data_IF_146344346194
#
_entry.id   IF_146344346194
#
_cell.length_a   1.000
_cell.length_b   1.000
_cell.length_c   1.000
_cell.angle_alpha   90.00
_cell.angle_beta   90.00
_cell.angle_gamma   90.00
#
_symmetry.space_group_name_H-M   'P 1'
#
loop_
_entity.id
_entity.type
_entity.pdbx_description
1 polymer ?
#
# COMPACT_ATOMS: atom_id res chain seq x y z
N UNK A 1 59.08 40.38 3.58
CA UNK A 1 58.63 39.16 2.54
C UNK A 1 57.58 38.48 3.43
N UNK A 2 57.06 38.29 3.26
CA UNK A 2 55.93 36.88 3.70
C UNK A 2 54.40 37.77 4.51
N UNK A 3 53.07 37.80 3.94
CA UNK A 3 52.12 37.71 4.29
C UNK A 3 50.90 37.56 3.51
N UNK A 4 50.08 37.06 2.85
CA UNK A 4 49.05 36.60 3.22
C UNK A 4 48.49 35.10 2.34
N UNK A 5 48.37 33.94 3.21
CA UNK A 5 47.32 32.91 2.95
C UNK A 5 46.27 33.47 2.48
N UNK A 6 45.60 33.26 1.37
CA UNK A 6 44.34 33.52 0.91
C UNK A 6 43.49 32.15 1.12
N UNK A 7 42.67 31.89 2.19
CA UNK A 7 41.41 30.79 2.07
C UNK A 7 40.21 31.06 1.30
N UNK A 8 40.56 31.13 0.33
CA UNK A 8 39.10 30.55 -0.79
C UNK A 8 38.17 29.35 0.21
N UNK A 9 37.41 29.67 0.75
CA UNK A 9 36.38 28.52 0.90
C UNK A 9 35.76 28.17 -0.56
N UNK A 10 35.28 27.38 -1.13
CA UNK A 10 34.37 27.04 -1.93
C UNK A 10 33.27 25.96 -1.35
N UNK A 11 32.40 26.74 -1.48
CA UNK A 11 31.20 25.84 -1.07
C UNK A 11 30.67 25.70 -2.62
N UNK A 12 30.54 24.18 -2.18
CA UNK A 12 30.01 23.37 -3.51
C UNK A 12 27.88 23.31 -2.76
N UNK A 13 27.58 24.20 -3.31
CA UNK A 13 25.83 23.56 -3.49
C UNK A 13 25.48 22.59 -3.74
N UNK A 14 25.75 21.46 -3.45
CA UNK A 14 25.18 20.35 -4.40
C UNK A 14 23.74 20.15 -4.40
N UNK A 15 23.10 20.40 -5.85
CA UNK A 15 21.69 20.00 -5.94
C UNK A 15 21.06 18.60 -6.09
N UNK A 16 20.88 18.29 -4.70
CA UNK A 16 20.37 17.45 -4.66
C UNK A 16 18.88 17.49 -5.75
N UNK A 17 19.10 16.60 -6.45
CA UNK A 17 17.72 16.34 -7.36
C UNK A 17 16.72 15.41 -6.57
N UNK A 18 15.74 15.80 -6.41
CA UNK A 18 14.94 15.03 -5.38
C UNK A 18 14.03 14.37 -6.62
N UNK A 19 14.38 13.04 -6.56
CA UNK A 19 13.74 12.05 -7.75
C UNK A 19 12.11 12.60 -6.77
N UNK A 20 11.27 13.26 -8.29
CA UNK A 20 10.09 13.29 -7.87
C UNK A 20 9.34 12.25 -7.47
N UNK A 21 8.36 11.51 -6.56
CA UNK A 21 8.00 10.46 -5.92
C UNK A 21 7.00 10.23 -7.51
N UNK A 22 6.95 9.08 -7.87
CA UNK A 22 5.96 8.85 -8.86
C UNK A 22 4.37 8.48 -8.58
N UNK A 23 3.55 7.58 -9.16
CA UNK A 23 1.91 7.35 -8.67
C UNK A 23 2.14 6.11 -7.94
N UNK A 24 3.43 5.28 -7.66
CA UNK A 24 3.61 4.32 -7.28
C UNK A 24 4.12 4.02 -5.83
N UNK A 25 5.11 5.20 -5.53
CA UNK A 25 5.62 6.36 -4.52
C UNK A 25 4.81 6.30 -3.58
N UNK A 26 3.40 7.53 -4.24
CA UNK A 26 2.48 8.41 -3.32
C UNK A 26 1.12 6.88 -2.83
N UNK A 27 1.39 6.41 -3.71
CA UNK A 27 0.61 4.79 -3.27
C UNK A 27 0.95 4.30 -2.21
N UNK A 28 2.52 3.88 -1.86
CA UNK A 28 2.89 3.40 -1.17
C UNK A 28 2.65 3.97 0.27
N UNK A 29 2.90 5.20 0.17
CA UNK A 29 2.98 6.06 1.07
C UNK A 29 1.35 6.26 1.92
N UNK A 30 0.67 6.35 0.93
CA UNK A 30 -0.60 5.59 1.43
C UNK A 30 -0.67 4.75 2.06
N UNK A 31 -0.54 3.21 1.37
CA UNK A 31 -0.75 1.95 1.60
C UNK A 31 0.12 1.82 3.06
N UNK A 32 1.17 2.27 3.48
CA UNK A 32 1.88 2.41 4.83
C UNK A 32 1.31 3.02 5.93
N UNK A 33 0.38 4.50 5.88
CA UNK A 33 -0.57 4.95 6.62
C UNK A 33 -1.66 4.27 6.76
N UNK A 34 -2.25 3.53 5.95
CA UNK A 34 -3.78 2.85 6.38
C UNK A 34 -3.45 1.82 7.19
N UNK A 35 -2.09 0.80 6.43
CA UNK A 35 -1.50 -0.59 7.48
C UNK A 35 -1.54 -0.18 8.54
N UNK A 36 -0.52 1.01 9.32
CA UNK A 36 -0.70 1.45 9.87
C UNK A 36 -1.70 1.82 11.30
N UNK A 37 -2.62 2.00 10.50
CA UNK A 37 -3.99 2.38 11.19
C UNK A 37 -4.80 0.74 11.59
N UNK A 38 -4.88 0.05 10.62
CA UNK A 38 -5.16 -1.42 10.89
C UNK A 38 -4.54 -1.95 11.95
N UNK A 39 -3.24 -1.73 11.91
CA UNK A 39 -2.38 -2.72 12.99
C UNK A 39 -2.67 -1.91 14.20
N UNK A 40 -2.97 -0.59 14.28
CA UNK A 40 -3.97 0.10 15.97
C UNK A 40 -5.03 -0.97 16.08
N UNK A 41 -5.91 -0.52 14.91
CA UNK A 41 -7.10 -1.14 15.15
C UNK A 41 -7.44 -2.80 15.56
N UNK A 42 -5.80 -3.22 15.38
CA UNK A 42 -6.24 -5.13 15.87
C UNK A 42 -6.21 -5.04 16.99
N UNK A 43 -4.54 -4.02 17.07
CA UNK A 43 -4.06 -4.33 18.75
C UNK A 43 -5.79 -3.58 19.85
N UNK A 44 -5.99 -2.87 19.12
CA UNK A 44 -7.23 -2.54 20.19
C UNK A 44 -8.02 -3.21 20.52
N UNK A 45 -8.95 -3.94 18.85
CA UNK A 45 -9.82 -4.84 19.18
C UNK A 45 -9.37 -6.06 20.02
N UNK A 46 -7.78 -6.90 20.24
CA UNK A 46 -7.10 -8.00 20.47
C UNK A 46 -7.12 -7.59 22.43
N UNK A 47 -7.46 -6.52 22.71
CA UNK A 47 -7.65 -6.23 24.03
C UNK A 47 -9.22 -6.68 24.42
N UNK A 48 -10.06 -6.90 23.68
CA UNK A 48 -11.37 -7.16 24.19
C UNK A 48 -11.77 -8.20 23.67
N UNK A 49 -11.16 -9.43 23.73
CA UNK A 49 -11.64 -10.42 21.98
C UNK A 49 -12.74 -10.79 22.10
N UNK A 50 -13.64 -11.14 23.50
CA UNK A 50 -15.03 -11.72 23.60
C UNK A 50 -16.00 -10.22 23.54
N UNK A 51 -15.36 -9.18 23.40
CA UNK A 51 -16.97 -7.88 22.88
C UNK A 51 -17.31 -8.04 22.09
N UNK A 52 -18.51 -7.92 21.77
CA UNK A 52 -19.39 -7.56 20.46
C UNK A 52 -18.09 -6.87 19.29
N UNK A 53 -18.09 -7.45 18.25
CA UNK A 53 -17.59 -6.68 16.71
C UNK A 53 -18.24 -5.33 16.83
N UNK A 54 -17.46 -4.51 16.37
CA UNK A 54 -17.97 -2.89 15.85
C UNK A 54 -17.94 -2.51 14.51
N UNK A 55 -19.05 -2.37 13.63
CA UNK A 55 -18.75 -2.46 11.99
C UNK A 55 -18.08 -0.96 11.95
N UNK A 56 -17.88 -1.22 10.93
CA UNK A 56 -17.30 0.44 10.21
C UNK A 56 -18.70 1.42 10.06
N UNK A 57 -18.29 2.34 10.78
CA UNK A 57 -19.07 3.21 10.33
C UNK A 57 -19.67 3.71 8.75
N UNK A 58 -20.29 4.12 7.92
CA UNK A 58 -20.16 5.18 7.16
C UNK A 58 -19.96 6.37 7.37
N UNK A 59 -19.60 7.06 8.18
CA UNK A 59 -18.71 8.43 8.74
C UNK A 59 -17.63 7.62 9.59
N UNK A 60 -16.76 6.81 9.42
CA UNK A 60 -15.85 6.50 9.69
C UNK A 60 -14.50 6.26 8.73
N UNK A 61 -13.88 7.38 8.58
CA UNK A 61 -12.85 8.00 7.56
C UNK A 61 -11.84 6.81 7.01
N UNK A 62 -11.84 5.43 7.59
CA UNK A 62 -10.83 4.63 7.41
C UNK A 62 -11.81 3.68 6.43
N UNK A 63 -13.12 3.53 6.59
CA UNK A 63 -13.90 3.20 5.54
C UNK A 63 -13.31 4.16 4.58
N UNK A 64 -13.68 5.13 4.12
CA UNK A 64 -13.29 6.18 3.14
C UNK A 64 -12.23 5.72 2.14
N UNK A 65 -11.12 5.63 2.97
CA UNK A 65 -9.53 5.49 3.07
C UNK A 65 -9.47 3.64 1.84
N UNK A 66 -9.75 2.95 2.89
CA UNK A 66 -10.29 1.42 2.28
C UNK A 66 -10.85 1.08 0.97
N UNK A 67 -11.67 2.00 1.03
CA UNK A 67 -12.31 2.00 -0.68
C UNK A 67 -11.55 2.82 -1.75
N UNK A 68 -10.97 4.05 -1.34
CA UNK A 68 -9.67 4.78 -1.75
C UNK A 68 -8.78 3.57 -2.41
N UNK A 69 -8.35 3.38 -1.46
CA UNK A 69 -6.90 2.07 -1.54
C UNK A 69 -7.54 0.52 -2.75
N UNK A 70 -8.56 0.95 -2.56
CA UNK A 70 -9.09 -0.09 -3.42
C UNK A 70 -9.06 -0.01 -5.02
N UNK A 71 -9.89 1.62 -5.04
CA UNK A 71 -9.92 1.67 -6.26
C UNK A 71 -8.70 2.34 -6.96
N UNK A 72 -7.44 2.46 -6.13
CA UNK A 72 -6.56 3.07 -6.40
C UNK A 72 -5.55 1.95 -7.19
N UNK A 73 -5.55 1.18 -6.11
CA UNK A 73 -5.05 -0.26 -6.35
C UNK A 73 -5.67 -1.24 -7.99
N UNK A 74 -6.94 -0.96 -8.16
CA UNK A 74 -7.38 -1.52 -9.80
C UNK A 74 -7.23 -0.12 -10.83
N UNK A 75 -6.79 1.13 -10.59
CA UNK A 75 -6.26 1.63 -11.29
C UNK A 75 -4.71 1.31 -11.75
N UNK A 76 -4.04 1.43 -11.00
CA UNK A 76 -2.32 0.84 -11.18
C UNK A 76 -2.58 -0.66 -11.95
N UNK A 77 -3.13 -1.38 -11.51
CA UNK A 77 -3.51 -2.32 -12.00
C UNK A 77 -4.00 -2.26 -13.71
N UNK A 78 -4.46 -1.66 -14.17
CA UNK A 78 -5.10 -1.19 -15.41
C UNK A 78 -3.89 -0.37 -16.26
N UNK A 79 -3.42 0.72 -15.64
CA UNK A 79 -2.35 1.58 -16.04
C UNK A 79 -0.97 0.34 -16.32
N UNK A 80 -0.29 -0.20 -15.47
CA UNK A 80 0.08 -1.41 -16.12
C UNK A 80 -0.39 -2.18 -17.02
N UNK A 81 -1.56 -2.41 -17.22
CA UNK A 81 -2.08 -3.37 -18.21
C UNK A 81 -1.72 -2.40 -19.30
N UNK A 82 -2.30 -1.44 -19.35
CA UNK A 82 -2.25 0.19 -20.65
C UNK A 82 -0.98 -0.06 -21.04
N UNK A 83 0.05 0.04 -20.30
CA UNK A 83 1.83 0.33 -20.64
C UNK A 83 2.13 -1.15 -20.95
N UNK A 84 1.34 -2.17 -21.38
CA UNK A 84 2.19 -3.53 -21.73
C UNK A 84 2.95 -4.17 -20.20
N UNK A 85 3.09 -3.28 -19.36
CA UNK A 85 3.80 -3.88 -17.96
C UNK A 85 3.64 -5.17 -17.46
N UNK A 86 4.85 -5.77 -16.71
CA UNK A 86 4.46 -6.90 -16.27
C UNK A 86 3.28 -7.87 -15.45
N UNK A 87 2.62 -8.75 -16.13
CA UNK A 87 1.19 -8.92 -15.83
C UNK A 87 1.02 -9.26 -14.44
N UNK A 88 2.30 -9.74 -13.70
CA UNK A 88 2.41 -9.83 -12.12
C UNK A 88 1.77 -8.71 -11.57
N UNK A 89 2.49 -7.44 -11.41
CA UNK A 89 2.29 -6.23 -11.09
C UNK A 89 0.63 -5.73 -11.06
N UNK A 90 0.57 -6.33 -12.47
CA UNK A 90 -1.29 -5.76 -13.00
C UNK A 90 -2.26 -6.83 -12.54
N UNK A 91 -1.72 -7.90 -11.92
CA UNK A 91 -2.68 -9.28 -11.13
C UNK A 91 -2.64 -9.22 -9.88
N UNK A 92 -1.14 -8.82 -9.62
CA UNK A 92 -1.25 -7.85 -7.75
C UNK A 92 -2.36 -6.90 -7.36
N UNK A 93 -1.94 -5.96 -8.14
CA UNK A 93 -2.73 -4.68 -7.54
C UNK A 93 -4.32 -5.24 -8.01
N UNK A 94 -5.03 -5.53 -8.73
CA UNK A 94 -6.10 -6.11 -9.11
C UNK A 94 -6.15 -7.03 -7.83
N UNK A 95 -5.65 -8.01 -7.32
CA UNK A 95 -5.85 -8.63 -6.34
C UNK A 95 -5.99 -7.72 -4.95
N UNK A 96 -5.26 -6.97 -4.63
CA UNK A 96 -4.88 -6.11 -3.84
C UNK A 96 -6.50 -5.19 -3.45
N UNK A 97 -7.15 -5.35 -4.42
CA UNK A 97 -8.44 -3.85 -4.78
C UNK A 97 -9.48 -5.12 -4.34
N UNK A 98 -9.74 -6.09 -4.69
CA UNK A 98 -10.84 -6.89 -3.93
C UNK A 98 -10.39 -7.52 -2.90
N UNK A 99 -9.42 -7.79 -2.39
CA UNK A 99 -8.93 -8.85 -1.26
C UNK A 99 -9.25 -7.47 -0.34
N UNK A 100 -9.14 -5.78 -0.48
CA UNK A 100 -9.39 -4.99 0.71
C UNK A 100 -11.04 -4.82 0.63
N UNK A 101 -11.79 -4.62 -0.17
CA UNK A 101 -13.50 -4.89 -0.61
C UNK A 101 -13.70 -6.16 0.55
N UNK A 102 -13.19 -7.19 0.04
CA UNK A 102 -13.82 -8.33 0.61
C UNK A 102 -13.30 -8.35 2.32
N UNK A 103 -12.14 -7.70 2.40
CA UNK A 103 -11.86 -7.58 3.81
C UNK A 103 -12.88 -6.48 4.71
N UNK A 104 -13.34 -5.48 4.18
CA UNK A 104 -14.06 -4.36 4.37
C UNK A 104 -15.94 -5.12 4.55
N UNK A 105 -16.14 -6.21 4.07
CA UNK A 105 -17.36 -6.90 4.01
C UNK A 105 -17.06 -7.83 5.39
N UNK A 106 -15.88 -8.69 5.49
CA UNK A 106 -15.94 -9.59 6.73
C UNK A 106 -15.53 -8.25 7.95
N UNK A 107 -15.16 -7.09 8.02
CA UNK A 107 -15.19 -6.20 8.93
C UNK A 107 -16.19 -6.17 9.73
N UNK A 108 -17.23 -5.99 8.87
CA UNK A 108 -18.97 -5.50 8.57
C UNK A 108 -19.45 -6.73 8.92
N UNK A 109 -19.20 -7.86 8.74
CA UNK A 109 -19.72 -9.08 9.59
C UNK A 109 -19.05 -9.82 10.64
N UNK A 110 -18.32 -9.33 11.17
CA UNK A 110 -17.72 -9.90 11.98
C UNK A 110 -18.59 -10.07 13.62
N UNK A 111 -18.64 -11.11 14.49
CA UNK A 111 -19.59 -11.33 15.16
C UNK A 111 -18.57 -10.65 16.92
N UNK A 112 -16.90 -10.67 16.97
CA UNK A 112 -16.77 -10.54 17.58
C UNK A 112 -15.25 -9.45 17.46
N UNK A 113 -15.06 -8.98 18.24
CA UNK A 113 -13.43 -8.31 18.38
C UNK A 113 -12.09 -8.91 17.91
N UNK A 114 -12.83 -10.22 18.37
CA UNK A 114 -11.36 -11.09 17.96
C UNK A 114 -11.60 -11.45 16.55
N UNK A 115 -12.91 -11.32 16.09
CA UNK A 115 -12.49 -11.63 14.86
C UNK A 115 -12.32 -10.22 13.84
N UNK A 116 -12.43 -9.28 14.90
CA UNK A 116 -12.09 -7.88 13.86
C UNK A 116 -10.93 -7.84 13.70
N UNK A 117 -9.67 -8.16 14.91
CA UNK A 117 -8.48 -7.88 14.96
C UNK A 117 -7.45 -8.73 13.84
N UNK A 118 -8.24 -10.04 13.99
CA UNK A 118 -7.56 -10.67 12.44
C UNK A 118 -7.76 -10.40 11.56
N UNK A 119 -9.09 -9.26 10.91
CA UNK A 119 -9.23 -8.99 9.56
C UNK A 119 -8.13 -7.71 9.49
N UNK A 120 -8.36 -6.90 10.60
CA UNK A 120 -7.51 -5.58 11.07
C UNK A 120 -6.49 -5.95 10.40
N UNK A 121 -5.49 -7.48 10.96
CA UNK A 121 -4.51 -7.73 10.76
C UNK A 121 -3.65 -7.91 9.70
N UNK A 122 -4.83 -8.83 9.13
CA UNK A 122 -4.55 -9.03 7.51
C UNK A 122 -4.71 -7.78 6.52
N UNK A 123 -5.66 -6.82 7.13
CA UNK A 123 -5.11 -5.50 6.15
C UNK A 123 -3.70 -4.74 6.51
N UNK A 124 -3.67 -4.84 7.44
CA UNK A 124 -2.16 -4.52 7.84
C UNK A 124 -1.23 -4.87 7.02
N UNK A 125 -0.85 -6.52 6.77
CA UNK A 125 -0.68 -7.44 6.07
C UNK A 125 -0.41 -6.49 4.70
N UNK A 126 -1.52 -6.81 4.09
CA UNK A 126 -1.79 -6.41 2.62
C UNK A 126 -1.09 -4.97 2.60
N UNK A 127 -1.61 -4.25 3.48
CA UNK A 127 -1.05 -2.74 3.31
C UNK A 127 0.56 -2.39 2.71
N UNK A 128 0.93 -3.28 3.95
CA UNK A 128 2.49 -3.20 4.17
C UNK A 128 3.36 -3.93 3.05
N UNK A 129 2.22 -5.13 2.03
CA UNK A 129 2.92 -5.83 0.81
C UNK A 129 2.68 -4.34 -0.29
N UNK A 130 1.15 -3.79 -0.42
CA UNK A 130 1.47 -2.77 -1.35
C UNK A 130 2.47 -1.60 -0.98
N UNK A 131 2.66 -1.23 0.39
CA UNK A 131 4.00 -0.40 0.53
C UNK A 131 4.78 -0.36 -0.25
N UNK A 132 5.73 -2.15 -0.53
CA UNK A 132 6.72 -2.48 -0.24
C UNK A 132 7.05 -2.74 -2.09
N UNK A 133 5.99 -3.05 -2.54
CA UNK A 133 5.68 -3.25 -4.19
C UNK A 133 5.59 -2.40 -5.20
N UNK A 134 4.65 -1.05 -4.64
CA UNK A 134 3.95 0.00 -5.53
C UNK A 134 4.89 0.56 -5.85
N UNK A 135 6.35 1.21 -5.74
CA UNK A 135 7.46 1.77 -5.89
C UNK A 135 8.11 1.14 -7.20
N UNK A 136 7.91 0.03 -7.13
CA UNK A 136 8.57 -0.97 -8.54
C UNK A 136 7.58 -0.26 -9.60
N UNK A 137 7.04 0.46 -9.81
CA UNK A 137 6.03 0.99 -11.02
C UNK A 137 6.35 1.94 -11.06
N UNK A 138 7.19 2.89 -10.38
CA UNK A 138 7.86 4.32 -10.68
C UNK A 138 9.36 4.09 -11.53
N UNK A 139 9.78 2.96 -11.53
CA UNK A 139 10.86 1.95 -11.82
C UNK A 139 10.39 1.14 -12.84
N UNK A 140 11.70 1.54 -13.86
CA UNK A 140 11.86 0.44 -15.05
C UNK A 140 12.51 -1.41 -14.69
N UNK A 141 11.81 -1.41 -13.32
CA UNK A 141 12.47 -2.75 -12.75
C UNK A 141 11.95 -4.15 -13.14
N UNK A 142 13.02 -4.88 -13.65
CA UNK A 142 12.18 -5.68 -14.65
C UNK A 142 12.39 -6.87 -14.10
N UNK A 143 10.90 -7.43 -13.44
CA UNK A 143 10.66 -8.72 -13.16
C UNK A 143 10.43 -10.13 -13.64
N UNK A 144 10.87 -10.05 -14.96
CA UNK A 144 10.88 -11.13 -16.06
C UNK A 144 11.83 -12.31 -15.28
N UNK A 145 12.22 -12.62 -14.47
CA UNK A 145 12.70 -13.95 -13.52
C UNK A 145 11.49 -14.58 -12.70
N UNK A 146 10.25 -13.85 -12.89
CA UNK A 146 9.25 -14.50 -12.00
C UNK A 146 8.59 -15.83 -13.13
N UNK A 147 8.13 -16.88 -12.73
CA UNK A 147 7.07 -17.85 -13.49
C UNK A 147 5.84 -17.42 -13.17
N UNK A 148 5.27 -17.07 -14.30
CA UNK A 148 3.90 -16.09 -13.78
C UNK A 148 3.00 -16.41 -15.29
N UNK A 149 1.45 -16.61 -14.56
CA UNK A 149 0.21 -16.97 -15.65
C UNK A 149 0.07 -15.60 -16.32
N UNK A 150 -0.03 -16.21 -17.91
CA UNK A 150 -0.62 -15.44 -18.72
C UNK A 150 -1.92 -15.00 -18.47
N UNK A 151 -2.60 -14.63 -17.80
CA UNK A 151 -3.58 -14.32 -17.32
C UNK A 151 -3.61 -14.50 -15.79
N UNK A 152 -4.54 -13.14 -15.17
CA UNK A 152 -4.30 -12.69 -13.96
C UNK A 152 -5.90 -14.10 -13.58
N UNK A 153 -5.36 -15.06 -12.59
CA UNK A 153 -6.95 -15.87 -12.80
C UNK A 153 -7.84 -15.16 -11.91
N UNK A 154 -9.13 -15.58 -12.54
CA UNK A 154 -10.07 -15.50 -12.17
C UNK A 154 -10.82 -16.87 -10.64
N UNK A 155 -10.17 -15.74 -9.79
CA UNK A 155 -10.63 -17.12 -8.95
C UNK A 155 -12.71 -17.50 -9.09
N UNK A 156 -12.95 -18.72 -9.01
CA UNK A 156 -13.78 -19.22 -8.95
C UNK A 156 -14.94 -19.08 -7.52
N UNK A 157 -15.33 -18.44 -7.49
CA UNK A 157 -16.28 -18.70 -5.88
C UNK A 157 -17.03 -19.76 -5.64
#
# INVERSE_FOLDING_TARGET
>A
MLRVIGTSILLLTSLASVAEAGPGSDFAEFAQRLGTEASARSQSAAQRPAAPATPLDIEDPYTFELDQFAAESLMLSREIDAAGGPVDLRCIFRGMSRDTQARIDAINAAETAAEQAHIYAGLADLMRDAAEIAPAIDTDTDLSGVTLPASCPVRQN
#
